data_IF_648454865542
#
_entry.id   IF_648454865542
#
_cell.length_a   1.000
_cell.length_b   1.000
_cell.length_c   1.000
_cell.angle_alpha   90.00
_cell.angle_beta   90.00
_cell.angle_gamma   90.00
#
_symmetry.space_group_name_H-M   'P 1'
#
loop_
_entity.id
_entity.type
_entity.pdbx_description
1 polymer ?
#
# COMPACT_ATOMS: atom_id res chain seq x y z
N UNK A 1 32.02 -0.92 4.11
CA UNK A 1 30.42 -1.38 4.04
C UNK A 1 29.85 -0.20 4.91
N UNK A 2 29.92 0.68 4.90
CA UNK A 2 28.59 2.17 5.49
C UNK A 2 27.57 1.45 6.24
N UNK A 3 26.92 1.33 7.34
CA UNK A 3 25.97 1.31 8.27
C UNK A 3 24.78 1.79 6.94
N UNK A 4 23.62 0.78 7.12
CA UNK A 4 23.09 1.36 6.37
C UNK A 4 22.00 1.98 6.74
N UNK A 5 21.38 3.17 6.33
CA UNK A 5 20.77 4.35 7.11
C UNK A 5 19.26 3.70 7.25
N UNK A 6 18.67 3.09 8.52
CA UNK A 6 17.59 2.31 9.07
C UNK A 6 17.15 3.61 8.31
N UNK A 7 15.63 2.96 7.17
CA UNK A 7 14.37 4.35 6.71
C UNK A 7 14.15 4.17 7.75
N UNK A 8 13.60 5.72 8.09
CA UNK A 8 12.88 5.83 8.86
C UNK A 8 11.14 5.52 8.68
N UNK A 9 10.13 5.59 9.35
CA UNK A 9 9.01 4.83 8.87
C UNK A 9 8.79 6.18 8.90
N UNK A 10 7.65 5.68 7.87
CA UNK A 10 6.77 7.10 6.46
C UNK A 10 5.13 6.76 7.01
N UNK A 11 4.80 7.92 6.95
CA UNK A 11 2.90 7.74 6.67
C UNK A 11 3.29 8.00 5.56
N UNK A 12 2.16 7.46 4.94
CA UNK A 12 1.85 7.61 3.18
C UNK A 12 1.28 8.87 2.98
N UNK A 13 0.36 8.64 3.73
CA UNK A 13 -0.54 9.82 3.93
C UNK A 13 -2.31 9.50 4.73
N UNK A 14 -2.47 10.54 5.23
CA UNK A 14 -4.10 11.03 5.52
C UNK A 14 -4.71 11.57 4.25
N UNK A 15 -5.96 10.44 4.16
CA UNK A 15 -6.76 10.86 2.75
C UNK A 15 -8.38 10.91 3.25
N UNK A 16 -8.61 11.71 3.12
CA UNK A 16 -10.71 11.98 3.50
C UNK A 16 -11.41 11.60 2.16
N UNK A 17 -11.77 10.50 2.21
CA UNK A 17 -12.62 10.30 0.82
C UNK A 17 -13.99 10.36 1.38
N UNK A 18 -14.27 11.10 -0.71
CA UNK A 18 -15.43 11.46 -1.03
C UNK A 18 -16.64 11.07 -0.82
N UNK A 19 -17.78 11.04 -0.47
CA UNK A 19 -18.98 10.43 -0.34
C UNK A 19 -19.80 9.75 -1.57
N UNK A 20 -19.65 10.39 -2.68
CA UNK A 20 -20.27 9.26 -3.69
C UNK A 20 -18.67 8.99 -4.70
N UNK A 21 -19.05 8.09 -5.27
CA UNK A 21 -18.09 7.86 -6.78
C UNK A 21 -18.57 8.89 -7.46
N UNK A 22 -17.52 9.54 -8.26
CA UNK A 22 -17.46 10.57 -8.97
C UNK A 22 -17.29 9.74 -10.24
N UNK A 23 -19.27 9.25 -10.81
CA UNK A 23 -19.56 9.42 -12.05
C UNK A 23 -18.91 10.25 -12.75
N UNK A 24 -18.21 10.38 -13.89
CA UNK A 24 -17.92 11.14 -14.38
C UNK A 24 -18.33 12.10 -15.41
N UNK A 25 -19.17 13.33 -15.39
CA UNK A 25 -19.52 14.06 -15.66
C UNK A 25 -18.84 15.25 -16.56
N UNK A 26 -18.14 14.21 -17.45
CA UNK A 26 -16.95 15.29 -17.89
C UNK A 26 -17.98 16.47 -19.20
N UNK A 27 -18.83 16.71 -18.88
CA UNK A 27 -19.56 18.53 -19.45
C UNK A 27 -18.55 19.50 -19.34
N UNK A 28 -17.60 19.65 -20.67
CA UNK A 28 -17.28 20.77 -21.42
C UNK A 28 -17.21 21.92 -20.32
N UNK A 29 -16.18 22.54 -20.03
CA UNK A 29 -15.89 23.88 -19.54
C UNK A 29 -14.52 24.14 -19.69
N UNK A 30 -14.00 24.31 -21.21
CA UNK A 30 -13.19 25.19 -21.71
C UNK A 30 -13.35 26.49 -20.98
N UNK A 31 -12.95 26.79 -19.95
CA UNK A 31 -12.63 28.70 -19.35
C UNK A 31 -12.51 29.37 -17.93
N UNK A 32 -10.78 29.44 -17.96
CA UNK A 32 -10.94 30.41 -16.41
C UNK A 32 -10.54 28.82 -15.93
N UNK A 33 -9.30 29.35 -15.34
CA UNK A 33 -7.82 28.91 -14.49
C UNK A 33 -8.64 29.23 -12.93
N UNK A 34 -9.36 28.36 -12.57
CA UNK A 34 -10.13 28.34 -11.20
C UNK A 34 -10.04 27.31 -10.31
N UNK A 35 -9.11 26.78 -9.66
CA UNK A 35 -9.25 25.77 -8.79
C UNK A 35 -10.50 25.14 -8.44
N UNK A 36 -10.99 23.77 -9.03
CA UNK A 36 -12.85 23.89 -8.64
C UNK A 36 -12.86 23.95 -6.88
N UNK A 37 -14.09 24.84 -6.38
CA UNK A 37 -13.73 25.18 -4.94
C UNK A 37 -14.04 23.75 -4.46
N UNK A 38 -13.01 23.45 -3.45
CA UNK A 38 -13.33 22.06 -2.46
C UNK A 38 -14.54 21.98 -2.76
N UNK A 39 -14.98 20.21 -2.96
CA UNK A 39 -16.09 20.14 -2.78
C UNK A 39 -16.57 20.09 -1.32
N UNK A 40 -18.24 20.52 -0.51
CA UNK A 40 -18.62 21.00 0.25
C UNK A 40 -17.98 19.93 0.57
N UNK A 41 -17.59 20.20 2.59
CA UNK A 41 -17.45 19.32 3.49
C UNK A 41 -18.46 18.66 3.76
N UNK A 42 -17.56 17.03 3.43
CA UNK A 42 -18.79 15.97 3.47
C UNK A 42 -19.52 15.78 4.65
N UNK A 43 -20.80 15.36 4.96
CA UNK A 43 -21.35 15.45 6.04
C UNK A 43 -20.89 13.96 7.17
N UNK A 44 -20.44 13.39 6.23
CA UNK A 44 -19.01 11.70 6.96
C UNK A 44 -18.02 11.66 6.72
N UNK A 45 -16.97 12.66 6.74
CA UNK A 45 -15.40 12.37 5.68
C UNK A 45 -15.23 10.92 7.20
N UNK A 46 -14.29 9.65 6.19
CA UNK A 46 -13.81 9.46 6.55
C UNK A 46 -12.13 9.33 6.61
N UNK A 47 -11.47 8.86 7.72
CA UNK A 47 -10.11 9.66 7.87
C UNK A 47 -9.51 8.45 7.39
N UNK A 48 -8.54 7.90 6.48
CA UNK A 48 -7.73 6.83 6.17
C UNK A 48 -6.39 7.35 7.05
N UNK A 49 -5.71 6.23 8.08
CA UNK A 49 -4.31 6.48 7.81
C UNK A 49 -3.16 5.27 6.69
N UNK A 50 -2.41 5.61 6.19
CA UNK A 50 -1.66 4.69 5.13
C UNK A 50 -0.18 4.86 6.16
N UNK A 51 0.26 3.81 5.87
CA UNK A 51 1.86 3.57 5.98
C UNK A 51 2.20 2.46 5.50
N UNK A 52 3.66 2.40 5.03
CA UNK A 52 4.34 0.87 4.36
C UNK A 52 5.49 1.26 5.14
N UNK A 53 6.65 -0.19 5.12
CA UNK A 53 8.01 0.17 5.24
C UNK A 53 8.06 0.02 6.10
N UNK A 54 7.82 0.01 7.20
CA UNK A 54 8.10 -0.15 8.61
C UNK A 54 9.12 -0.90 9.46
N UNK A 55 9.30 -1.61 8.49
CA UNK A 55 10.55 -2.80 8.95
C UNK A 55 10.95 -2.60 10.37
N UNK A 56 9.86 -3.38 10.86
CA UNK A 56 10.55 -3.46 12.69
C UNK A 56 10.00 -2.24 13.36
N UNK A 57 9.29 -1.04 12.94
CA UNK A 57 9.79 0.38 13.49
C UNK A 57 8.05 0.26 13.97
N UNK A 58 7.70 0.97 15.11
CA UNK A 58 6.82 1.49 15.63
C UNK A 58 6.47 3.02 15.62
N UNK A 59 6.51 3.65 14.67
CA UNK A 59 6.23 5.18 14.69
C UNK A 59 4.84 5.62 15.41
N UNK A 60 4.61 6.32 16.21
CA UNK A 60 3.42 7.44 16.43
C UNK A 60 2.56 7.47 15.47
N UNK A 61 1.08 7.33 15.44
CA UNK A 61 0.29 7.19 14.17
C UNK A 61 -0.77 8.27 14.24
N UNK A 62 -1.24 8.66 13.74
CA UNK A 62 -2.62 10.15 13.69
C UNK A 62 -3.55 9.38 13.82
N UNK A 63 -4.78 9.69 14.62
CA UNK A 63 -6.20 9.59 14.28
C UNK A 63 -6.89 9.31 13.71
N UNK A 64 -7.60 8.19 13.05
CA UNK A 64 -8.36 7.73 12.06
C UNK A 64 -9.24 6.79 12.06
N UNK A 65 -9.96 6.41 10.99
CA UNK A 65 -11.20 5.26 11.07
C UNK A 65 -10.77 4.29 10.35
N UNK A 66 -9.73 4.69 9.57
CA UNK A 66 -8.87 2.99 8.91
C UNK A 66 -7.84 3.35 8.59
N UNK A 67 -6.42 2.29 9.59
CA UNK A 67 -5.27 2.34 9.48
C UNK A 67 -5.00 1.07 8.15
N UNK A 68 -4.21 1.72 7.45
CA UNK A 68 -3.62 0.77 5.72
C UNK A 68 -2.34 0.83 6.38
N UNK A 69 -1.49 -0.90 6.39
CA UNK A 69 -0.14 -1.12 6.02
C UNK A 69 -0.28 -1.46 4.87
N UNK A 70 0.76 -0.74 3.62
CA UNK A 70 1.17 -1.41 2.88
C UNK A 70 2.17 -2.13 2.57
N UNK A 71 2.06 -3.34 3.47
CA UNK A 71 3.90 -3.85 3.27
C UNK A 71 5.01 -3.87 3.91
N UNK A 72 5.80 -4.49 4.41
CA UNK A 72 7.15 -4.34 4.99
C UNK A 72 6.93 -4.33 6.24
N UNK A 73 6.38 -5.09 6.65
CA UNK A 73 6.02 -5.07 8.39
C UNK A 73 7.68 -5.13 9.09
N UNK A 74 8.28 -5.83 8.47
CA UNK A 74 9.02 -6.70 8.85
C UNK A 74 10.77 -6.41 8.89
N UNK A 75 11.71 -6.64 9.07
CA UNK A 75 12.98 -6.71 8.44
C UNK A 75 13.34 -7.87 7.94
N UNK A 76 13.18 -9.15 8.44
CA UNK A 76 13.79 -10.17 8.21
C UNK A 76 12.47 -11.06 8.03
N UNK A 77 11.22 -10.81 8.13
CA UNK A 77 10.07 -11.66 8.22
C UNK A 77 10.15 -12.64 9.05
N UNK A 78 10.56 -12.53 9.71
CA UNK A 78 10.79 -13.87 11.25
C UNK A 78 9.26 -13.69 12.23
N UNK A 79 8.89 -14.68 12.51
CA UNK A 79 7.77 -14.69 13.90
C UNK A 79 7.91 -13.93 14.89
N UNK A 80 9.06 -13.70 15.31
CA UNK A 80 8.93 -12.38 16.56
C UNK A 80 8.84 -11.21 15.54
N UNK A 81 9.34 -10.71 14.80
CA UNK A 81 9.50 -9.15 14.12
C UNK A 81 8.07 -9.16 14.10
N UNK A 82 6.90 -10.35 12.62
CA UNK A 82 5.75 -10.01 12.46
C UNK A 82 4.94 -9.58 14.21
N UNK A 83 4.90 -10.93 14.74
CA UNK A 83 3.92 -10.42 16.12
C UNK A 83 4.23 -9.57 16.99
N UNK A 84 5.41 -8.71 16.57
CA UNK A 84 5.37 -7.76 17.41
C UNK A 84 5.02 -6.65 16.73
N UNK A 85 4.66 -6.63 15.07
CA UNK A 85 4.23 -5.77 14.47
C UNK A 85 2.87 -5.44 14.54
N UNK A 86 2.06 -7.13 14.37
CA UNK A 86 0.93 -7.18 14.61
C UNK A 86 0.21 -7.16 16.28
N UNK A 87 0.81 -7.06 16.97
CA UNK A 87 0.78 -6.33 18.69
C UNK A 87 0.43 -4.80 18.99
N UNK A 88 1.91 -4.26 18.07
CA UNK A 88 2.05 -2.91 17.99
C UNK A 88 0.14 -2.33 16.93
N UNK A 89 0.10 -2.49 16.00
CA UNK A 89 -1.24 -2.27 14.71
C UNK A 89 -2.76 -2.66 15.80
N UNK A 90 -2.47 -3.75 16.24
CA UNK A 90 -3.39 -3.99 17.23
C UNK A 90 -3.89 -3.31 18.31
N UNK A 91 -3.50 -2.49 18.93
CA UNK A 91 -3.50 -2.04 20.24
C UNK A 91 -3.31 -0.05 19.30
N UNK A 92 -3.85 0.46 17.81
CA UNK A 92 -3.63 1.30 17.41
C UNK A 92 -5.25 1.71 17.64
N UNK A 93 -5.71 2.75 17.81
CA UNK A 93 -7.37 3.42 17.90
C UNK A 93 -8.03 2.86 17.08
N UNK A 94 -7.68 3.24 15.88
CA UNK A 94 -8.38 3.20 14.43
C UNK A 94 -9.53 1.65 14.66
N UNK A 95 -10.80 1.94 14.38
CA UNK A 95 -11.91 1.13 14.07
C UNK A 95 -11.18 -0.25 13.03
N UNK A 96 -10.76 0.29 12.17
CA UNK A 96 -10.18 -0.77 11.28
C UNK A 96 -9.21 -0.52 11.27
N UNK A 97 -8.44 -2.07 10.67
CA UNK A 97 -6.79 -2.29 10.33
C UNK A 97 -6.49 -3.25 9.32
N UNK A 98 -6.16 -2.76 7.70
CA UNK A 98 -6.08 -3.48 6.96
C UNK A 98 -4.81 -3.28 6.61
N UNK A 99 -3.99 -5.03 6.59
CA UNK A 99 -2.33 -4.91 5.85
C UNK A 99 -2.25 -6.01 5.14
N UNK A 100 -1.48 -5.58 3.99
CA UNK A 100 -0.28 -6.94 3.68
C UNK A 100 0.97 -6.88 3.51
N UNK A 101 1.73 -7.99 3.07
CA UNK A 101 2.94 -8.25 3.44
C UNK A 101 3.40 -7.54 2.51
N UNK A 102 5.00 -7.21 2.63
CA UNK A 102 5.49 -6.81 1.56
C UNK A 102 6.99 -7.96 0.88
N UNK A 103 7.85 -7.46 0.69
CA UNK A 103 8.87 -8.80 -0.12
C UNK A 103 9.88 -8.82 1.43
N UNK A 104 10.27 -8.37 2.27
CA UNK A 104 10.73 -8.62 3.74
C UNK A 104 9.57 -9.40 4.23
N UNK A 105 8.58 -9.47 4.05
CA UNK A 105 8.12 -10.39 4.71
C UNK A 105 7.71 -11.91 4.62
N UNK A 106 8.69 -12.26 4.76
CA UNK A 106 9.36 -13.88 4.11
C UNK A 106 8.00 -15.07 4.77
N UNK A 107 7.79 -14.80 5.95
CA UNK A 107 6.61 -15.79 7.02
C UNK A 107 5.58 -16.08 6.29
N UNK A 108 4.85 -14.89 5.59
CA UNK A 108 3.73 -14.64 5.20
C UNK A 108 4.33 -15.52 3.83
N UNK A 109 5.27 -15.99 3.17
CA UNK A 109 4.91 -16.37 2.07
C UNK A 109 6.06 -17.91 1.84
N UNK A 110 5.11 -18.92 2.19
CA UNK A 110 5.44 -20.88 2.61
C UNK A 110 5.59 -21.34 0.84
N UNK A 111 5.68 -20.39 -0.31
CA UNK A 111 6.23 -21.00 -1.40
C UNK A 111 8.05 -20.63 -1.32
N UNK A 112 7.68 -18.82 -1.36
CA UNK A 112 9.14 -18.25 -1.27
C UNK A 112 10.09 -19.36 -0.09
N UNK A 113 9.57 -19.68 1.19
CA UNK A 113 10.29 -20.61 2.15
C UNK A 113 10.48 -21.77 1.77
N UNK A 114 9.82 -22.46 0.86
CA UNK A 114 9.86 -23.79 0.81
C UNK A 114 10.60 -24.00 -0.72
N UNK A 115 10.90 -23.18 -1.78
CA UNK A 115 11.78 -22.72 -2.62
C UNK A 115 13.15 -22.39 -2.31
N UNK A 116 13.24 -21.01 -1.21
CA UNK A 116 14.53 -20.29 -0.88
C UNK A 116 14.58 -21.04 0.63
N UNK A 117 14.98 -22.02 1.21
CA UNK A 117 15.27 -22.70 2.78
C UNK A 117 16.23 -21.56 2.72
N UNK A 118 17.51 -21.89 1.70
CA UNK A 118 18.57 -20.75 2.62
C UNK A 118 18.57 -19.32 2.84
N UNK A 119 17.64 -18.41 2.33
CA UNK A 119 17.14 -17.61 2.08
C UNK A 119 16.28 -17.19 4.05
N UNK A 120 15.64 -18.40 3.93
CA UNK A 120 14.81 -18.38 5.30
C UNK A 120 15.63 -18.49 6.43
N UNK A 121 16.05 -19.20 6.18
CA UNK A 121 17.57 -19.54 7.37
C UNK A 121 18.68 -18.28 7.74
N UNK A 122 19.01 -17.50 6.41
CA UNK A 122 19.58 -16.44 6.84
C UNK A 122 19.04 -15.58 7.57
N UNK A 123 17.76 -15.39 7.10
CA UNK A 123 16.63 -14.60 7.99
C UNK A 123 16.69 -14.55 9.60
N UNK A 124 16.23 -16.45 9.80
CA UNK A 124 16.34 -16.54 11.32
C UNK A 124 17.87 -16.13 11.72
N UNK A 125 19.00 -16.36 10.75
CA UNK A 125 20.21 -16.00 11.95
C UNK A 125 20.52 -14.85 11.74
N UNK A 126 20.32 -13.67 11.05
CA UNK A 126 20.05 -12.24 11.22
C UNK A 126 18.96 -11.83 12.19
N UNK A 127 17.97 -12.13 12.53
CA UNK A 127 17.00 -11.46 13.61
C UNK A 127 17.44 -12.33 15.37
N UNK A 128 18.75 -13.40 15.11
CA UNK A 128 18.97 -13.28 16.57
C UNK A 128 18.10 -14.22 16.93
N UNK A 129 17.38 -15.14 16.28
CA UNK A 129 16.52 -16.17 16.71
C UNK A 129 16.76 -16.72 17.51
N UNK A 130 16.64 -16.81 18.42
CA UNK A 130 17.21 -18.29 19.87
C UNK A 130 16.53 -19.68 19.33
N UNK A 131 17.77 -20.32 19.49
CA UNK A 131 17.33 -21.93 19.19
C UNK A 131 16.60 -22.80 19.90
N UNK A 132 15.94 -22.13 20.32
CA UNK A 132 14.72 -22.87 21.45
C UNK A 132 13.26 -22.80 20.76
N UNK A 133 13.35 -21.54 20.23
CA UNK A 133 12.12 -21.26 19.38
C UNK A 133 11.97 -22.50 18.06
N UNK A 134 10.53 -23.24 18.89
CA UNK A 134 9.70 -23.90 18.05
C UNK A 134 9.23 -23.53 16.09
N UNK A 135 10.11 -23.97 15.28
CA UNK A 135 9.85 -23.07 14.32
C UNK A 135 8.04 -22.77 14.19
N UNK A 136 8.00 -21.59 14.54
CA UNK A 136 6.49 -20.98 14.31
C UNK A 136 6.29 -20.66 12.78
N UNK A 137 4.95 -20.92 12.90
CA UNK A 137 4.35 -20.99 10.66
C UNK A 137 3.84 -19.57 11.53
N UNK A 138 3.34 -19.06 10.15
CA UNK A 138 2.18 -17.80 9.77
C UNK A 138 1.47 -18.67 10.60
N UNK A 139 0.14 -19.29 10.65
CA UNK A 139 -0.43 -19.88 11.17
C UNK A 139 -0.11 -19.70 12.73
N UNK A 140 0.21 -19.80 13.30
CA UNK A 140 0.42 -19.07 14.50
C UNK A 140 0.41 -17.77 15.44
N UNK A 141 0.34 -17.34 13.69
CA UNK A 141 0.52 -15.46 14.62
C UNK A 141 -1.07 -15.23 14.75
N UNK A 142 -0.88 -14.06 15.93
CA UNK A 142 -2.58 -13.42 16.55
C UNK A 142 -2.68 -12.29 15.60
N UNK A 143 -3.26 -12.59 14.86
CA UNK A 143 -3.98 -11.18 13.93
C UNK A 143 -4.94 -10.12 14.98
N UNK A 144 -5.03 -10.13 15.72
CA UNK A 144 -5.77 -9.85 16.88
C UNK A 144 -6.40 -9.41 15.74
N UNK A 145 -7.42 -7.97 15.91
CA UNK A 145 -8.54 -7.46 15.22
C UNK A 145 -8.16 -6.89 13.68
N UNK A 146 -7.01 -6.85 12.99
CA UNK A 146 -5.87 -6.88 12.12
C UNK A 146 -6.65 -7.85 11.09
N UNK A 147 -6.87 -7.01 9.76
CA UNK A 147 -7.83 -8.27 8.37
C UNK A 147 -6.68 -8.14 7.76
N UNK A 148 -5.93 -9.23 6.97
CA UNK A 148 -4.92 -9.03 6.34
C UNK A 148 -5.41 -9.61 5.10
N UNK A 149 -4.90 -9.07 4.00
CA UNK A 149 -5.27 -9.52 2.62
C UNK A 149 -3.96 -9.57 1.70
N UNK A 150 -3.93 -10.94 1.37
CA UNK A 150 -3.17 -11.26 -0.24
C UNK A 150 -4.17 -12.30 -0.99
N UNK A 151 -4.05 -11.33 -2.25
CA UNK A 151 -4.82 -11.75 -3.40
C UNK A 151 -6.10 -11.72 -3.22
N UNK A 152 -6.83 -10.92 -2.04
CA UNK A 152 -8.44 -10.76 -1.84
C UNK A 152 -9.22 -9.54 -1.48
N UNK A 153 -10.29 -9.59 -1.31
CA UNK A 153 -10.95 -8.94 -1.01
C UNK A 153 -11.22 -8.40 0.37
N UNK A 154 -11.84 -7.34 1.04
CA UNK A 154 -12.61 -7.41 1.80
C UNK A 154 -13.62 -6.04 1.83
N UNK A 155 -14.54 -5.91 2.52
CA UNK A 155 -15.61 -5.11 2.67
C UNK A 155 -15.34 -4.03 3.96
N UNK A 156 -16.08 -2.95 4.54
CA UNK A 156 -15.60 -2.23 5.68
C UNK A 156 -17.11 -1.53 5.56
N UNK A 157 -18.11 -1.45 6.38
CA UNK A 157 -19.03 -0.50 7.28
C UNK A 157 -18.11 1.02 7.67
N UNK A 158 -18.09 2.02 6.78
CA UNK A 158 -17.52 2.99 7.60
C UNK A 158 -18.18 4.64 7.41
N UNK A 159 -17.68 5.29 8.41
CA UNK A 159 -18.91 6.63 8.85
C UNK A 159 -20.10 6.60 9.24
N UNK A 160 -20.56 7.22 9.44
CA UNK A 160 -22.03 7.46 10.36
C UNK A 160 -22.86 7.21 9.40
N UNK A 161 -22.90 7.35 8.00
CA UNK A 161 -23.89 6.99 7.24
C UNK A 161 -24.06 5.53 6.75
N UNK A 162 -23.15 4.65 7.03
CA UNK A 162 -23.17 3.49 7.31
C UNK A 162 -22.72 2.68 5.69
N UNK A 163 -21.77 3.93 5.20
CA UNK A 163 -21.20 3.14 3.51
C UNK A 163 -20.08 2.24 3.68
N UNK A 164 -20.09 1.37 2.66
CA UNK A 164 -19.42 0.28 2.39
C UNK A 164 -18.36 0.97 1.37
N UNK A 165 -17.35 0.33 1.68
CA UNK A 165 -15.88 0.38 1.48
C UNK A 165 -15.13 -0.71 0.71
N UNK A 166 -14.99 -1.24 -0.50
CA UNK A 166 -14.44 -1.96 -0.80
C UNK A 166 -12.82 -2.22 -1.17
N UNK A 167 -12.16 -3.14 -0.69
CA UNK A 167 -10.95 -2.87 -0.37
C UNK A 167 -9.86 -4.57 -1.00
N UNK A 168 -9.03 -4.18 -1.82
CA UNK A 168 -8.58 -5.35 -2.44
C UNK A 168 -7.58 -4.90 -2.21
N UNK A 169 -6.52 -6.27 -1.62
CA UNK A 169 -5.09 -6.04 -0.70
C UNK A 169 -3.96 -7.60 -2.01
N UNK A 170 -2.77 -6.76 -2.39
CA UNK A 170 -1.73 -7.41 -2.85
C UNK A 170 -0.62 -7.39 -2.50
N UNK A 171 0.12 -8.37 -1.98
CA UNK A 171 1.72 -8.40 -1.60
C UNK A 171 2.53 -8.16 -2.75
N UNK A 172 1.67 -8.44 -4.35
CA UNK A 172 2.67 -8.23 -5.13
C UNK A 172 3.47 -7.80 -5.82
N UNK A 173 4.74 -8.01 -6.08
CA UNK A 173 6.26 -6.60 -6.66
C UNK A 173 6.58 -7.79 -7.75
N UNK A 174 6.49 -7.08 -8.58
CA UNK A 174 8.14 -7.40 -9.85
C UNK A 174 9.52 -8.06 -8.77
N UNK A 175 9.89 -8.61 -9.19
CA UNK A 175 11.22 -8.88 -8.80
C UNK A 175 12.30 -8.09 -8.85
N UNK A 176 12.53 -8.04 -7.63
CA UNK A 176 13.99 -7.38 -7.41
C UNK A 176 15.08 -8.26 -6.26
N UNK A 177 15.65 -9.06 -6.93
CA UNK A 177 16.66 -9.28 -5.81
C UNK A 177 15.44 -10.69 -5.80
N UNK A 178 16.24 -11.22 -4.66
CA UNK A 178 15.29 -12.48 -4.13
C UNK A 178 14.81 -12.61 -2.69
N UNK A 179 13.15 -12.52 -2.69
CA UNK A 179 12.65 -11.93 -1.45
C UNK A 179 11.51 -12.49 -2.00
N UNK A 180 10.49 -12.62 -1.40
CA UNK A 180 9.36 -13.20 -0.96
C UNK A 180 8.20 -12.17 -1.71
N UNK A 181 6.69 -12.77 -2.22
CA UNK A 181 5.78 -12.42 -3.27
C UNK A 181 6.32 -11.38 -4.67
N UNK A 182 7.21 -12.18 -5.14
CA UNK A 182 8.19 -11.69 -6.25
C UNK A 182 7.82 -12.45 -7.40
N UNK A 183 6.93 -11.32 -8.92
CA UNK A 183 6.83 -11.71 -9.75
C UNK A 183 8.21 -11.67 -10.92
N UNK A 184 8.34 -12.67 -11.82
CA UNK A 184 9.44 -12.24 -12.46
C UNK A 184 9.12 -11.56 -13.91
N UNK A 185 9.96 -10.05 -13.95
CA UNK A 185 9.76 -9.20 -14.77
C UNK A 185 8.88 -9.18 -16.31
N UNK A 186 8.19 -8.51 -16.45
CA UNK A 186 7.20 -8.33 -17.52
C UNK A 186 5.97 -9.50 -17.85
N UNK A 187 6.34 -10.74 -16.86
CA UNK A 187 4.67 -11.17 -16.77
C UNK A 187 3.60 -10.07 -16.43
N UNK A 188 2.74 -10.04 -16.83
CA UNK A 188 1.24 -9.90 -16.53
C UNK A 188 0.64 -10.78 -15.62
N UNK A 189 0.60 -10.77 -14.30
CA UNK A 189 -0.14 -11.11 -13.53
C UNK A 189 -1.37 -10.12 -12.86
N UNK A 190 -1.66 -9.06 -13.44
CA UNK A 190 -2.61 -8.19 -13.01
C UNK A 190 -3.75 -8.10 -14.07
N UNK A 191 -3.85 -8.51 -15.33
CA UNK A 191 -4.74 -8.36 -16.22
C UNK A 191 -6.19 -9.14 -15.61
N UNK A 192 -7.43 -8.28 -15.22
CA UNK A 192 -8.27 -8.95 -14.79
C UNK A 192 -8.87 -9.24 -13.48
N UNK A 193 -7.46 -9.14 -12.72
CA UNK A 193 -6.85 -9.72 -11.07
C UNK A 193 -7.64 -9.06 -10.46
N UNK A 194 -8.27 -7.27 -10.80
CA UNK A 194 -8.63 -6.74 -9.29
C UNK A 194 -9.96 -6.56 -9.87
N UNK A 195 -10.80 -6.92 -8.77
CA UNK A 195 -12.62 -6.52 -8.71
C UNK A 195 -12.82 -5.49 -9.36
N UNK A 196 -13.86 -4.98 -10.05
CA UNK A 196 -13.90 -3.78 -10.55
C UNK A 196 -14.70 -2.87 -9.66
N UNK A 197 -15.04 -3.45 -8.49
CA UNK A 197 -15.98 -2.67 -7.49
C UNK A 197 -15.01 -2.04 -6.60
N UNK A 198 -13.36 -2.18 -6.67
CA UNK A 198 -12.70 -2.44 -6.06
C UNK A 198 -12.72 -0.41 -5.59
N UNK A 199 -12.64 -0.18 -4.39
CA UNK A 199 -12.92 1.49 -3.55
C UNK A 199 -11.61 2.09 -3.70
N UNK A 200 -10.87 0.76 -2.32
CA UNK A 200 -9.25 1.09 -2.37
C UNK A 200 -8.79 -0.41 -2.74
N UNK A 201 -7.42 0.33 -3.52
CA UNK A 201 -6.67 -0.62 -3.82
C UNK A 201 -5.37 -0.55 -3.30
N UNK A 202 -4.98 -1.94 -2.76
CA UNK A 202 -3.33 -1.68 -1.45
C UNK A 202 -2.67 -2.85 -2.01
N UNK A 203 -1.54 -2.52 -2.67
CA UNK A 203 -0.45 -3.09 -3.55
C UNK A 203 0.67 -3.17 -2.76
N UNK A 204 1.69 -3.60 -3.14
CA UNK A 204 3.20 -3.70 -2.29
C UNK A 204 3.89 -2.95 -3.17
N UNK A 205 4.07 -3.08 -4.47
CA UNK A 205 4.80 -2.54 -5.57
C UNK A 205 3.97 -1.54 -6.12
N UNK A 206 4.11 -0.06 -6.32
CA UNK A 206 3.44 0.68 -6.70
C UNK A 206 3.03 0.75 -8.65
N UNK A 207 2.36 1.40 -9.15
CA UNK A 207 2.33 1.04 -10.94
C UNK A 207 3.27 1.84 -11.06
N UNK A 208 3.62 1.22 -12.70
CA UNK A 208 4.59 2.61 -13.89
C UNK A 208 3.96 3.61 -13.68
N UNK A 209 5.17 4.53 -13.36
CA UNK A 209 4.84 5.85 -13.67
C UNK A 209 4.35 6.97 -12.35
N UNK A 210 3.92 5.89 -10.95
CA UNK A 210 3.60 6.88 -10.37
C UNK A 210 4.37 6.57 -8.63
N UNK A 211 5.20 7.30 -8.59
CA UNK A 211 6.07 7.44 -7.16
C UNK A 211 6.89 6.34 -7.40
N UNK A 212 8.05 6.10 -8.36
CA UNK A 212 7.95 5.08 -8.49
C UNK A 212 9.68 5.25 -9.52
N UNK A 213 10.17 6.31 -8.85
CA UNK A 213 11.56 7.00 -9.38
C UNK A 213 12.45 6.53 -8.72
N UNK A 214 13.42 5.19 -9.31
CA UNK A 214 14.89 5.23 -8.63
C UNK A 214 15.59 5.88 -9.11
N UNK A 215 15.61 7.31 -8.96
CA UNK A 215 16.54 8.02 -10.00
C UNK A 215 16.02 8.48 -11.38
N UNK A 216 17.24 7.91 -12.63
CA UNK A 216 16.35 8.28 -13.59
C UNK A 216 15.88 6.70 -14.36
N UNK A 217 15.34 6.14 -13.20
CA UNK A 217 14.37 4.70 -13.80
C UNK A 217 13.22 4.84 -13.28
N UNK A 218 12.14 4.62 -13.81
CA UNK A 218 11.31 3.75 -13.64
C UNK A 218 10.73 2.29 -13.38
N UNK A 219 10.37 2.52 -12.17
CA UNK A 219 10.46 0.51 -11.31
C UNK A 219 9.55 -0.21 -11.12
N UNK A 220 8.03 0.70 -11.38
CA UNK A 220 6.61 0.55 -11.10
C UNK A 220 6.25 -0.68 -12.49
N UNK A 221 5.28 -1.28 -12.11
CA UNK A 221 4.73 -2.52 -12.71
C UNK A 221 3.61 -1.50 -13.66
N UNK A 222 3.76 -1.89 -15.15
CA UNK A 222 3.14 -1.29 -16.29
C UNK A 222 2.00 -2.01 -16.13
N UNK A 223 1.74 -3.41 -16.25
CA UNK A 223 0.65 -4.38 -15.86
C UNK A 223 -0.18 -4.07 -14.86
N UNK A 224 -0.12 -3.56 -13.90
CA UNK A 224 -0.82 -3.26 -12.79
C UNK A 224 -1.39 -1.35 -12.98
N UNK A 225 -0.34 -0.70 -14.01
CA UNK A 225 -0.87 0.63 -14.32
C UNK A 225 -1.81 0.31 -15.25
N UNK A 226 -2.11 -0.72 -16.47
CA UNK A 226 -3.35 -0.84 -16.95
C UNK A 226 -4.50 -1.04 -15.93
N UNK A 227 -4.75 -1.90 -15.43
CA UNK A 227 -4.83 -2.48 -14.24
C UNK A 227 -5.74 -1.48 -13.39
N UNK A 228 -5.46 -0.40 -12.53
CA UNK A 228 -5.48 0.65 -12.42
C UNK A 228 -6.14 1.53 -13.12
N UNK A 229 -5.87 1.54 -14.52
CA UNK A 229 -6.75 1.96 -15.24
C UNK A 229 -8.44 1.24 -15.65
N UNK A 230 -8.09 0.37 -15.96
CA UNK A 230 -9.92 -0.49 -15.88
C UNK A 230 -10.31 -0.30 -14.77
N UNK A 231 -10.02 -1.05 -13.30
CA UNK A 231 -10.59 -0.39 -11.91
C UNK A 231 -10.94 0.63 -11.48
N UNK A 232 -10.26 1.45 -12.02
CA UNK A 232 -10.24 2.97 -11.57
C UNK A 232 -10.68 2.95 -9.92
N UNK A 233 -9.85 3.04 -9.30
CA UNK A 233 -10.06 2.85 -7.90
C UNK A 233 -9.51 4.31 -7.18
N UNK A 234 -10.60 4.20 -6.23
CA UNK A 234 -10.88 5.90 -5.36
C UNK A 234 -9.25 6.29 -4.49
N UNK A 235 -8.64 5.37 -4.39
CA UNK A 235 -7.52 5.28 -3.50
C UNK A 235 -6.47 4.37 -3.96
N UNK A 236 -4.98 4.06 -4.31
CA UNK A 236 -3.96 4.07 -4.11
C UNK A 236 -3.49 3.76 -3.19
N UNK A 237 -2.93 3.05 -1.99
CA UNK A 237 -1.69 2.72 -1.49
C UNK A 237 -0.99 1.48 -1.63
N UNK A 238 0.28 2.13 -1.81
CA UNK A 238 1.16 1.11 -1.94
C UNK A 238 2.76 1.83 -0.97
N UNK A 239 3.69 0.53 -1.37
CA UNK A 239 5.19 1.01 -0.73
C UNK A 239 6.21 0.40 -1.37
N UNK A 240 7.22 -0.25 -0.64
CA UNK A 240 8.47 -0.90 -1.87
C UNK A 240 9.41 -0.02 -2.15
N UNK A 241 9.39 0.87 -2.75
CA UNK A 241 9.86 2.44 -3.55
C UNK A 241 10.45 3.33 -2.52
N UNK A 242 11.16 3.20 -1.32
CA UNK A 242 11.23 4.33 -0.43
C UNK A 242 11.46 5.83 -0.79
N UNK A 243 12.08 5.65 -2.30
CA UNK A 243 12.86 7.52 -2.70
C UNK A 243 11.52 7.50 -3.56
N UNK A 244 10.22 7.10 -3.36
CA UNK A 244 8.89 7.63 -4.36
C UNK A 244 8.13 7.96 -3.27
N UNK A 245 8.48 8.21 -1.97
CA UNK A 245 7.50 8.66 -1.01
C UNK A 245 6.84 9.69 -1.09
N UNK A 246 6.07 10.07 -1.12
CA UNK A 246 4.74 11.15 -1.61
C UNK A 246 3.33 10.90 -2.15
N UNK A 247 2.62 11.69 -2.36
CA UNK A 247 1.13 11.58 -2.64
C UNK A 247 1.19 12.24 -4.13
N UNK A 248 -0.30 11.55 -4.90
CA UNK A 248 -0.15 12.24 -5.88
C UNK A 248 -1.73 12.23 -6.38
N UNK A 249 -2.31 13.70 -6.81
CA UNK A 249 -3.40 13.16 -7.37
C UNK A 249 -4.03 13.17 -8.86
N UNK A 250 -4.63 12.27 -9.25
CA UNK A 250 -4.96 11.58 -10.36
C UNK A 250 -6.24 12.17 -10.78
N UNK A 251 -5.86 12.91 -12.16
CA UNK A 251 -7.71 13.05 -13.11
C UNK A 251 -8.00 11.77 -14.12
N UNK A 252 -9.11 11.25 -13.98
CA UNK A 252 -9.42 10.09 -14.93
C UNK A 252 -9.95 10.73 -16.12
N UNK A 253 -9.59 11.02 -17.22
CA UNK A 253 -9.89 11.67 -18.81
C UNK A 253 -10.27 10.75 -19.44
N UNK A 254 -11.97 10.66 -19.82
CA UNK A 254 -12.50 9.64 -20.39
C UNK A 254 -11.69 9.23 -22.03
N UNK A 255 -11.56 10.34 -22.49
CA UNK A 255 -10.94 10.75 -24.21
C UNK A 255 -9.60 9.81 -24.30
N UNK A 256 -8.93 9.77 -23.35
CA UNK A 256 -7.54 9.31 -23.63
C UNK A 256 -7.28 7.89 -22.67
N UNK A 257 -7.85 7.63 -22.01
CA UNK A 257 -7.56 6.07 -21.22
C UNK A 257 -6.47 6.51 -20.37
N UNK A 258 -5.35 8.14 -20.75
CA UNK A 258 -4.59 8.08 -20.04
C UNK A 258 -4.78 8.71 -18.73
N UNK A 259 -3.87 8.54 -17.57
CA UNK A 259 -3.77 9.30 -16.29
C UNK A 259 -2.78 10.67 -16.11
N UNK A 260 -3.29 11.51 -16.03
CA UNK A 260 -2.80 13.16 -16.20
C UNK A 260 -2.49 13.21 -14.32
N UNK A 261 -1.48 13.42 -14.52
CA UNK A 261 -1.25 14.35 -12.99
C UNK A 261 -1.98 15.72 -12.82
N UNK A 262 -2.73 15.77 -11.60
CA UNK A 262 -2.82 17.24 -11.36
C UNK A 262 -1.67 18.21 -10.80
N UNK A 263 -1.22 19.19 -11.92
CA UNK A 263 -0.25 20.06 -11.47
C UNK A 263 -0.57 20.86 -10.38
N UNK A 264 -0.04 20.81 -9.55
CA UNK A 264 -0.01 22.27 -8.10
C UNK A 264 0.46 23.07 -8.81
N UNK A 265 0.34 24.52 -8.91
CA UNK A 265 1.15 25.57 -8.97
C UNK A 265 2.33 25.88 -8.02
N UNK A 266 3.30 25.13 -8.74
CA UNK A 266 4.71 25.48 -7.97
C UNK A 266 4.81 26.89 -7.19
N UNK A 267 5.19 26.88 -5.97
CA UNK A 267 5.29 28.38 -5.09
C UNK A 267 7.21 29.09 -5.70
N UNK A 268 6.52 29.49 -6.97
CA UNK A 268 7.89 30.90 -7.41
C UNK A 268 7.69 31.92 -6.70
N UNK A 269 8.90 31.80 -5.60
CA UNK A 269 8.96 32.54 -4.72
C UNK A 269 10.27 33.06 -4.21
N UNK A 270 11.03 33.41 -5.44
CA UNK A 270 12.99 33.91 -5.22
C UNK A 270 12.39 35.33 -5.18
N UNK A 271 13.29 35.78 -3.98
CA UNK A 271 13.89 37.18 -3.70
C UNK A 271 14.51 37.12 -2.50
#
# INVERSE_FOLDING_TARGET
MSPEEVAKPRIVSVVKLPHQRLRSCATKLRSLHRPPPLSPALASPVTVVCISDTHGTQPPLPEGDLLIHAGDLTQWGTFRELQAQLTWLAKQPHKYKVVIAGNHDLLLDPDFQRYHPERWHQALDSASASREDRPKVADDLDWGNIVYLQNTSTSLTLGNDGRTINIFGSPLTPQYGLSAFQYLGGNDVWSGFIPLNTDILLTYGPPWGHLDNRGIKKSGCSSLAKEVARVRPQLIVFGHIHVGYGQEEWVMTESEGRMKRSSEPGEGGRT
#
